data_IF_186135706767
#
_entry.id   IF_186135706767
#
_cell.length_a   1.000
_cell.length_b   1.000
_cell.length_c   1.000
_cell.angle_alpha   90.00
_cell.angle_beta   90.00
_cell.angle_gamma   90.00
#
_symmetry.space_group_name_H-M   'P 1'
#
loop_
_entity.id
_entity.type
_entity.pdbx_description
1 polymer ?
#
# COMPACT_ATOMS: atom_id res chain seq x y z
N UNK A 1 16.35 -3.97 -13.01
CA UNK A 1 15.61 -5.36 -12.55
C UNK A 1 16.61 -5.78 -10.75
N UNK A 2 17.54 -5.46 -10.76
CA UNK A 2 18.29 -5.50 -9.52
C UNK A 2 17.65 -4.64 -7.95
N UNK A 3 17.40 -3.62 -8.65
CA UNK A 3 16.15 -2.40 -7.78
C UNK A 3 15.29 -2.74 -7.85
N UNK A 4 14.30 -3.38 -8.49
CA UNK A 4 13.29 -3.64 -8.42
C UNK A 4 12.69 -4.63 -7.18
N UNK A 5 14.04 -5.81 -7.02
CA UNK A 5 13.91 -6.63 -6.36
C UNK A 5 14.43 -6.34 -4.96
N UNK A 6 15.14 -4.87 -4.67
CA UNK A 6 15.84 -5.06 -3.82
C UNK A 6 14.36 -3.66 -3.70
N UNK A 7 13.59 -3.23 -3.83
CA UNK A 7 12.24 -2.53 -3.37
C UNK A 7 11.66 -3.11 -2.89
N UNK A 8 10.95 -4.53 -3.30
CA UNK A 8 10.00 -5.09 -2.78
C UNK A 8 10.69 -6.35 -1.92
N UNK A 9 12.01 -6.60 -1.28
CA UNK A 9 12.36 -7.19 -0.24
C UNK A 9 12.53 -6.17 0.72
N UNK A 10 12.85 -5.14 0.72
CA UNK A 10 12.05 -3.64 1.40
C UNK A 10 10.94 -3.68 1.91
N UNK A 11 10.06 -3.29 0.82
CA UNK A 11 8.58 -3.49 1.34
C UNK A 11 8.26 -5.21 2.41
N UNK A 12 8.76 -6.13 1.87
CA UNK A 12 8.38 -7.03 2.60
C UNK A 12 8.98 -7.04 3.90
N UNK A 13 10.52 -6.65 4.17
CA UNK A 13 11.42 -5.99 5.55
C UNK A 13 10.55 -4.91 6.49
N UNK A 14 9.49 -4.69 5.73
CA UNK A 14 8.62 -3.18 6.29
C UNK A 14 7.32 -4.00 7.00
N UNK A 15 7.03 -5.39 6.32
CA UNK A 15 6.40 -6.16 6.80
C UNK A 15 6.30 -6.79 8.63
N UNK A 16 7.32 -7.13 8.43
CA UNK A 16 8.42 -8.31 9.73
C UNK A 16 8.78 -6.72 10.89
N UNK A 17 9.29 -5.95 10.37
CA UNK A 17 9.22 -4.75 11.27
C UNK A 17 8.15 -4.37 11.82
N UNK A 18 7.37 -4.12 11.41
CA UNK A 18 5.72 -3.39 11.49
C UNK A 18 5.26 -4.39 12.59
N UNK A 19 5.44 -5.81 12.22
CA UNK A 19 4.90 -7.05 13.18
C UNK A 19 5.53 -7.35 13.91
N UNK A 20 6.94 -6.89 14.84
CA UNK A 20 8.14 -7.36 15.43
C UNK A 20 8.01 -6.22 16.35
N UNK A 21 8.41 -5.39 15.57
CA UNK A 21 8.95 -3.57 16.35
C UNK A 21 7.63 -2.39 16.34
N UNK A 22 6.53 -2.51 16.15
CA UNK A 22 5.66 -1.73 15.99
C UNK A 22 5.77 -0.53 17.33
N UNK A 23 6.08 -0.88 18.69
CA UNK A 23 6.23 -0.14 19.53
C UNK A 23 7.84 0.98 19.56
N UNK A 24 8.95 0.30 18.97
CA UNK A 24 10.04 0.72 18.32
C UNK A 24 9.65 1.92 17.42
N UNK A 25 8.96 1.96 16.35
CA UNK A 25 9.01 2.10 15.60
C UNK A 25 8.29 3.76 15.81
N UNK A 26 7.17 3.52 16.51
CA UNK A 26 6.14 4.53 17.34
C UNK A 26 6.89 5.49 18.37
N UNK A 27 7.77 5.00 19.02
CA UNK A 27 8.93 5.77 19.81
C UNK A 27 9.53 6.84 18.80
N UNK A 28 10.30 6.14 17.63
CA UNK A 28 11.51 6.93 16.58
C UNK A 28 10.14 8.13 16.15
N UNK A 29 9.12 7.74 15.57
CA UNK A 29 8.14 8.86 15.47
C UNK A 29 7.63 10.13 16.43
N UNK A 30 7.36 9.21 17.73
CA UNK A 30 7.03 10.59 19.25
C UNK A 30 8.81 11.09 19.17
N UNK A 31 9.42 10.82 19.45
CA UNK A 31 11.11 11.28 19.50
C UNK A 31 11.30 12.33 18.53
N UNK A 32 10.43 12.12 17.25
CA UNK A 32 10.73 13.25 16.17
C UNK A 32 10.27 14.40 16.28
N UNK A 33 9.34 14.99 17.33
CA UNK A 33 8.37 16.03 17.45
C UNK A 33 7.23 15.73 17.08
N UNK A 34 6.52 14.98 16.32
CA UNK A 34 5.19 14.66 16.31
C UNK A 34 4.17 14.36 17.27
N UNK A 35 4.88 14.26 18.60
CA UNK A 35 4.03 13.90 19.56
C UNK A 35 3.13 15.53 19.96
N UNK A 36 3.96 16.39 20.14
CA UNK A 36 2.79 17.93 20.77
C UNK A 36 1.43 18.03 19.47
N UNK A 37 1.75 17.37 18.52
CA UNK A 37 0.24 17.50 17.76
C UNK A 37 -0.76 16.23 17.68
N UNK A 38 -0.22 14.95 18.37
CA UNK A 38 -0.97 13.87 18.56
C UNK A 38 -1.74 14.17 19.97
N UNK A 39 -0.95 14.46 20.84
CA UNK A 39 -1.65 14.61 22.46
C UNK A 39 -3.02 15.47 22.79
N UNK A 40 -2.61 16.65 21.70
CA UNK A 40 -4.18 17.32 21.64
C UNK A 40 -5.03 16.72 20.98
N UNK A 41 -4.84 15.76 20.44
CA UNK A 41 -5.94 15.07 19.49
C UNK A 41 -5.84 13.79 20.27
N UNK A 42 -5.64 12.55 21.06
CA UNK A 42 -5.54 11.46 22.15
C UNK A 42 -6.32 12.11 23.04
N UNK A 43 -6.37 13.40 23.69
CA UNK A 43 -6.83 13.54 24.92
C UNK A 43 -8.20 13.79 24.29
N UNK A 44 -8.34 14.07 23.19
CA UNK A 44 -10.13 14.57 22.62
C UNK A 44 -11.04 13.36 22.25
N UNK A 45 -10.33 12.58 22.28
CA UNK A 45 -10.69 10.85 21.56
C UNK A 45 -11.21 9.62 22.86
N UNK A 46 -10.94 9.59 23.80
CA UNK A 46 -11.64 8.80 25.18
C UNK A 46 -13.25 8.77 24.94
N UNK A 47 -14.07 9.81 24.02
CA UNK A 47 -15.46 9.50 23.98
C UNK A 47 -15.50 9.03 22.88
N UNK A 48 -14.78 8.64 21.50
CA UNK A 48 -15.08 8.42 20.43
C UNK A 48 -14.65 6.79 20.27
N UNK A 49 -16.05 5.85 20.35
CA UNK A 49 -15.96 5.02 20.29
C UNK A 49 -15.82 4.49 18.34
N UNK A 50 -16.09 5.51 17.48
CA UNK A 50 -15.92 5.13 16.21
C UNK A 50 -14.57 4.84 15.19
N UNK A 51 -13.28 4.82 16.09
CA UNK A 51 -12.47 4.88 15.71
C UNK A 51 -11.27 3.60 15.89
N UNK A 52 -12.22 2.86 17.00
CA UNK A 52 -11.37 2.07 17.74
C UNK A 52 -10.34 0.74 17.21
N UNK A 53 -10.28 0.82 15.58
CA UNK A 53 -9.74 -0.18 14.90
C UNK A 53 -7.75 0.14 15.22
N UNK A 54 -7.79 -0.32 16.49
CA UNK A 54 -6.08 -0.21 16.62
C UNK A 54 -5.30 -1.63 16.44
N UNK A 55 -5.65 -1.77 15.76
CA UNK A 55 -4.93 -2.77 14.88
C UNK A 55 -4.29 -3.18 13.84
N UNK A 56 -3.57 -4.59 13.65
CA UNK A 56 -2.80 -4.63 11.95
C UNK A 56 -4.02 -5.03 10.95
N UNK A 57 -4.01 -3.90 10.20
CA UNK A 57 -5.09 -4.01 9.07
C UNK A 57 -4.85 -5.06 7.61
N UNK A 58 -4.75 -6.20 8.01
CA UNK A 58 -4.70 -6.88 7.02
C UNK A 58 -5.37 -6.77 5.77
N UNK A 59 -6.46 -6.22 5.62
CA UNK A 59 -7.19 -5.97 4.62
C UNK A 59 -7.20 -4.81 3.64
N UNK A 60 -6.49 -3.84 4.61
CA UNK A 60 -5.95 -2.85 3.63
C UNK A 60 -4.42 -3.24 3.30
N UNK A 61 -3.73 -3.91 3.81
CA UNK A 61 -2.76 -4.65 3.32
C UNK A 61 -2.25 -5.34 2.15
N UNK A 62 -3.81 -6.42 1.99
CA UNK A 62 -3.93 -6.62 0.67
C UNK A 62 -4.16 -5.94 -0.13
N UNK A 63 -4.73 -5.08 -0.14
CA UNK A 63 -5.77 -4.33 -0.81
C UNK A 63 -4.76 -3.24 -1.64
N UNK A 64 -3.53 -2.95 -0.81
CA UNK A 64 -2.55 -1.96 -1.11
C UNK A 64 -1.55 -2.71 -1.63
N UNK A 65 -1.36 -4.13 -1.92
CA UNK A 65 -0.76 -5.10 -2.43
C UNK A 65 -0.87 -5.43 -4.00
N UNK A 66 -2.28 -5.42 -4.13
CA UNK A 66 -2.50 -5.71 -5.69
C UNK A 66 -1.77 -4.82 -6.81
N UNK A 67 -1.53 -3.81 -7.03
CA UNK A 67 -0.96 -2.99 -7.86
C UNK A 67 0.52 -3.44 -7.63
N UNK A 68 1.31 -3.85 -6.50
CA UNK A 68 2.35 -3.94 -6.42
C UNK A 68 2.53 -6.43 -7.24
N UNK A 69 1.55 -6.54 -7.04
CA UNK A 69 1.44 -8.12 -7.60
C UNK A 69 1.59 -8.05 -9.21
N UNK A 70 0.90 -7.17 -9.72
CA UNK A 70 0.42 -6.69 -11.10
C UNK A 70 1.98 -6.24 -11.27
N UNK A 71 2.69 -5.46 -11.03
CA UNK A 71 3.89 -5.15 -10.88
C UNK A 71 4.95 -5.97 -10.97
N UNK A 72 5.20 -6.97 -10.16
CA UNK A 72 6.09 -7.88 -9.91
C UNK A 72 5.73 -8.74 -11.08
N UNK A 73 4.47 -9.13 -11.61
CA UNK A 73 4.16 -10.16 -12.94
C UNK A 73 4.92 -9.36 -14.31
N UNK A 74 4.44 -8.01 -14.32
CA UNK A 74 5.12 -7.36 -15.27
C UNK A 74 6.49 -7.44 -15.76
N UNK A 75 7.15 -6.78 -14.36
CA UNK A 75 8.21 -6.43 -14.35
C UNK A 75 9.47 -7.97 -14.14
N UNK A 76 9.28 -8.63 -13.71
CA UNK A 76 10.11 -9.62 -12.67
C UNK A 76 9.27 -11.01 -13.66
N UNK A 77 8.24 -11.37 -13.85
CA UNK A 77 7.94 -12.74 -14.59
C UNK A 77 8.13 -12.56 -16.15
N UNK A 78 6.95 -11.08 -16.67
CA UNK A 78 6.85 -10.66 -18.07
C UNK A 78 8.13 -10.03 -18.94
N UNK A 79 9.10 -9.43 -17.53
CA UNK A 79 10.38 -8.82 -18.02
C UNK A 79 10.19 -7.90 -18.83
N UNK A 80 8.87 -7.15 -18.76
CA UNK A 80 8.35 -6.15 -19.59
C UNK A 80 8.99 -4.48 -18.93
N UNK A 81 10.36 -3.76 -19.31
CA UNK A 81 10.99 -2.96 -18.59
C UNK A 81 10.69 -1.17 -19.48
N UNK A 82 9.40 -0.91 -18.68
CA UNK A 82 9.04 0.21 -19.09
C UNK A 82 9.48 1.61 -18.15
N UNK A 83 10.40 2.50 -18.38
CA UNK A 83 11.55 3.22 -17.71
C UNK A 83 9.55 4.61 -16.44
N UNK A 84 8.94 4.69 -17.44
CA UNK A 84 8.13 5.28 -16.63
C UNK A 84 6.88 4.46 -15.62
N UNK A 85 6.70 3.40 -16.15
CA UNK A 85 5.83 2.37 -15.12
C UNK A 85 7.38 1.85 -14.01
N UNK A 86 8.21 1.77 -14.16
CA UNK A 86 8.91 1.16 -13.04
C UNK A 86 9.50 2.14 -12.34
N UNK A 87 8.92 3.53 -12.38
CA UNK A 87 9.29 4.55 -11.95
C UNK A 87 7.79 4.93 -10.88
N UNK A 88 7.15 4.80 -11.25
CA UNK A 88 5.65 4.84 -10.98
C UNK A 88 5.36 3.98 -9.89
N UNK A 89 5.95 2.09 -10.08
CA UNK A 89 6.05 1.05 -9.57
C UNK A 89 7.02 1.50 -8.05
N UNK A 90 7.92 2.02 -8.99
CA UNK A 90 9.09 2.10 -7.36
C UNK A 90 8.86 3.13 -6.18
N UNK A 91 8.25 4.51 -6.72
CA UNK A 91 7.39 5.26 -5.62
C UNK A 91 6.30 4.69 -4.89
N UNK A 92 5.69 4.09 -5.80
CA UNK A 92 3.76 3.62 -4.71
C UNK A 92 4.59 2.66 -4.07
N UNK A 93 5.33 1.47 -4.10
CA UNK A 93 5.75 0.36 -3.35
C UNK A 93 6.80 1.16 -2.25
N UNK A 94 7.80 1.97 -2.45
CA UNK A 94 8.37 2.97 -1.14
C UNK A 94 7.65 3.65 -0.29
N UNK A 95 6.71 4.35 -0.77
CA UNK A 95 5.45 5.09 -0.37
C UNK A 95 4.66 4.11 0.61
N UNK A 96 4.11 2.72 0.18
CA UNK A 96 3.49 2.04 0.88
C UNK A 96 4.40 0.93 1.92
N UNK A 97 5.82 1.02 1.98
CA UNK A 97 6.37 0.27 2.67
C UNK A 97 6.42 1.16 3.71
N UNK A 98 6.74 2.66 3.70
CA UNK A 98 6.55 3.56 4.82
C UNK A 98 5.31 3.18 5.47
N UNK A 99 4.09 3.56 4.84
CA UNK A 99 2.77 3.65 5.36
C UNK A 99 2.53 1.99 6.18
N UNK A 100 3.56 1.20 5.67
CA UNK A 100 3.29 -0.33 6.65
C UNK A 100 4.21 -0.18 7.57
N UNK A 101 4.87 0.53 7.82
CA UNK A 101 5.84 0.63 9.58
C UNK A 101 5.21 1.28 10.01
N UNK A 102 4.00 1.99 9.80
CA UNK A 102 3.17 2.63 10.60
C UNK A 102 1.46 2.19 10.94
N UNK A 103 1.75 1.36 10.48
CA UNK A 103 -0.02 0.36 10.39
C UNK A 103 -0.62 0.37 11.39
N UNK A 104 0.30 0.18 12.91
CA UNK A 104 -0.59 0.12 13.93
C UNK A 104 -0.51 1.47 14.57
N UNK A 105 -0.20 2.66 14.19
CA UNK A 105 0.33 3.98 14.99
C UNK A 105 -0.98 4.83 14.38
N UNK A 106 -1.70 5.16 15.03
CA UNK A 106 -2.58 6.56 15.41
C UNK A 106 -2.50 6.95 14.10
N UNK A 107 -3.62 7.47 13.70
CA UNK A 107 -3.75 8.28 12.16
C UNK A 107 -3.13 7.47 11.01
N UNK A 108 -2.29 6.24 11.02
CA UNK A 108 -1.96 5.45 9.73
C UNK A 108 -2.67 5.98 8.48
N UNK A 109 -3.99 5.51 8.80
CA UNK A 109 -4.75 6.36 7.35
C UNK A 109 -3.96 7.11 6.20
N UNK A 110 -3.30 8.80 7.21
CA UNK A 110 -3.14 10.03 6.30
C UNK A 110 -1.83 8.98 5.53
N UNK A 111 -1.18 8.20 5.90
CA UNK A 111 0.32 8.00 5.23
C UNK A 111 -0.23 7.10 4.61
N UNK A 112 -1.06 6.04 4.37
CA UNK A 112 -1.95 5.70 3.61
C UNK A 112 -1.74 5.91 1.99
N UNK A 113 -2.75 7.18 2.39
CA UNK A 113 -3.10 8.46 1.58
C UNK A 113 -1.81 8.82 0.32
N UNK A 114 -0.08 8.27 1.05
CA UNK A 114 0.69 8.73 -0.14
C UNK A 114 0.93 7.68 -1.15
N UNK A 115 0.12 6.55 -0.34
CA UNK A 115 0.43 5.41 -1.51
C UNK A 115 -0.95 4.94 -2.48
N UNK A 116 -1.84 5.20 -1.47
CA UNK A 116 -3.02 5.09 -2.18
C UNK A 116 -3.89 6.45 -3.44
N UNK A 117 -3.08 7.34 -2.72
CA UNK A 117 -3.39 7.93 -4.32
C UNK A 117 -2.71 7.87 -5.90
N UNK A 118 -1.60 7.04 -5.55
CA UNK A 118 -0.96 6.22 -6.67
C UNK A 118 -1.40 4.68 -7.11
N UNK A 119 -2.47 4.47 -6.40
CA UNK A 119 -2.74 3.10 -6.37
C UNK A 119 -3.91 3.27 -7.77
N UNK A 120 -4.67 3.98 -8.20
CA UNK A 120 -5.44 3.37 -9.55
C UNK A 120 -4.26 3.85 -11.13
N UNK A 121 -3.04 4.92 -10.82
CA UNK A 121 -2.20 4.59 -11.78
C UNK A 121 -1.82 3.54 -12.13
N UNK A 122 -1.02 2.94 -11.22
CA UNK A 122 -0.01 2.32 -11.38
C UNK A 122 -0.75 0.76 -10.91
N UNK A 123 -1.85 0.41 -10.92
CA UNK A 123 -2.83 -0.53 -11.38
C UNK A 123 -2.88 -0.90 -13.06
N UNK A 124 -3.63 0.67 -13.62
CA UNK A 124 -3.93 1.04 -14.33
C UNK A 124 -2.93 1.13 -16.14
N UNK A 125 -1.85 1.45 -15.62
CA UNK A 125 -0.64 2.16 -16.61
C UNK A 125 -0.48 0.59 -17.27
N UNK A 126 -0.07 -0.21 -16.68
CA UNK A 126 0.31 -1.70 -17.34
C UNK A 126 -0.42 -2.38 -18.41
N UNK A 127 -1.73 -2.34 -17.55
CA UNK A 127 -2.88 -2.68 -17.85
C UNK A 127 -3.60 -2.15 -19.49
N UNK A 128 -3.05 -0.82 -19.67
CA UNK A 128 -3.89 -0.03 -20.89
C UNK A 128 -2.38 0.41 -21.66
N UNK A 129 -1.04 0.02 -21.57
CA UNK A 129 0.00 1.00 -22.32
C UNK A 129 0.41 -0.29 -22.96
N UNK A 130 1.26 -1.32 -21.73
CA UNK A 130 2.21 -2.23 -22.18
C UNK A 130 1.39 -3.49 -22.86
N UNK A 131 1.82 -4.11 -23.34
CA UNK A 131 1.72 -5.33 -24.38
C UNK A 131 1.39 -6.50 -23.61
N UNK A 132 1.15 -7.14 -22.58
CA UNK A 132 1.15 -7.78 -21.31
C UNK A 132 0.56 -9.25 -22.11
N UNK A 133 -0.67 -9.28 -22.76
CA UNK A 133 -1.01 -10.60 -22.81
C UNK A 133 -1.42 -10.62 -24.64
N UNK A 134 -1.77 -11.55 -25.24
CA UNK A 134 -2.24 -11.39 -26.59
C UNK A 134 -4.03 -11.29 -26.84
N UNK A 135 -4.54 -10.97 -25.64
CA UNK A 135 -6.49 -11.23 -25.43
C UNK A 135 -6.30 -9.95 -24.32
N UNK A 136 -5.44 -9.06 -24.32
CA UNK A 136 -5.01 -7.77 -23.25
C UNK A 136 -6.48 -7.02 -22.52
N UNK A 137 -7.53 -7.09 -23.86
CA UNK A 137 -9.06 -6.23 -23.46
C UNK A 137 -9.77 -6.99 -22.57
N UNK A 138 -10.10 -8.54 -23.04
CA UNK A 138 -10.61 -9.52 -22.21
C UNK A 138 -10.24 -9.43 -21.18
N UNK A 139 -8.37 -9.95 -20.52
CA UNK A 139 -7.99 -9.89 -18.91
C UNK A 139 -8.25 -8.91 -18.28
N UNK A 140 -7.83 -7.64 -19.39
CA UNK A 140 -8.05 -6.06 -18.11
C UNK A 140 -9.54 -6.25 -17.90
N UNK A 141 -10.43 -6.49 -19.01
CA UNK A 141 -11.82 -6.54 -17.98
C UNK A 141 -11.93 -7.46 -17.37
N UNK A 142 -11.53 -8.80 -17.15
CA UNK A 142 -12.20 -9.65 -16.04
C UNK A 142 -11.02 -8.96 -14.29
N UNK A 143 -10.17 -8.80 -14.39
CA UNK A 143 -9.58 -8.00 -13.22
C UNK A 143 -10.40 -6.68 -13.21
N UNK A 144 -10.75 -6.07 -13.97
CA UNK A 144 -11.46 -4.43 -13.57
C UNK A 144 -12.80 -5.17 -12.72
N UNK A 145 -12.93 -5.96 -13.24
CA UNK A 145 -14.17 -7.06 -12.85
C UNK A 145 -14.09 -7.04 -11.83
N UNK A 146 -13.52 -8.21 -11.07
CA UNK A 146 -12.50 -8.43 -10.03
C UNK A 146 -11.90 -7.76 -9.08
N UNK A 147 -11.66 -6.50 -9.49
CA UNK A 147 -11.06 -5.69 -8.62
C UNK A 147 -12.39 -4.55 -7.86
N UNK A 148 -13.77 -4.41 -9.15
CA UNK A 148 -14.47 -3.77 -8.34
C UNK A 148 -15.50 -4.48 -7.59
N UNK A 149 -15.75 -6.25 -7.79
CA UNK A 149 -16.32 -6.89 -6.86
C UNK A 149 -15.84 -7.07 -5.41
N UNK A 150 -14.28 -6.75 -5.82
CA UNK A 150 -13.49 -6.65 -4.26
C UNK A 150 -13.46 -5.52 -3.56
N UNK A 151 -13.62 -4.34 -4.38
CA UNK A 151 -13.89 -3.14 -3.56
C UNK A 151 -15.09 -3.28 -2.76
N UNK A 152 -15.89 -3.73 -3.44
CA UNK A 152 -17.58 -3.50 -3.42
C UNK A 152 -17.65 -4.16 -1.80
N UNK A 153 -17.24 -6.14 -1.71
CA UNK A 153 -17.12 -6.58 -0.77
C UNK A 153 -16.52 -5.95 0.81
N UNK A 154 -15.03 -5.06 0.16
CA UNK A 154 -14.39 -4.23 1.09
C UNK A 154 -15.49 -3.37 2.06
N UNK A 155 -16.07 -2.50 0.99
CA UNK A 155 -17.00 -1.48 1.49
C UNK A 155 -18.05 -2.19 2.43
N UNK A 156 -18.80 -3.24 2.41
CA UNK A 156 -20.01 -3.48 3.00
C UNK A 156 -18.98 -4.55 4.45
N UNK A 157 -18.09 -4.82 4.47
CA UNK A 157 -17.71 -5.24 5.47
C UNK A 157 -16.56 -4.09 6.74
N UNK A 158 -16.72 -2.80 5.81
CA UNK A 158 -16.13 -1.83 6.56
C UNK A 158 -17.24 -1.21 7.46
#
# INVERSE_FOLDING_TARGET
YRNTKMIYLFWLGSIVISAVASSFVESIFTGLGFDDRLDGYLHNMEDDYMFSHTGFRWDFLLYSAMPMWLGWYVVLKRKIFNSQYLLLLHTYVLANAFWVMLIRASYSNRFAYLSWFMYPVVLAYPLLTLPIWKDQGKKVGMILVGHILFTYLMWIRG
#
